data_IF_796273889581
#
_entry.id   IF_796273889581
#
_cell.length_a   1.000
_cell.length_b   1.000
_cell.length_c   1.000
_cell.angle_alpha   90.00
_cell.angle_beta   90.00
_cell.angle_gamma   90.00
#
_symmetry.space_group_name_H-M   'P 1'
#
loop_
_entity.id
_entity.type
_entity.pdbx_description
1 polymer ?
#
# COMPACT_ATOMS: atom_id res chain seq x y z
N UNK A 1 -5.20 -15.84 -4.51
CA UNK A 1 -6.66 -14.73 -4.18
C UNK A 1 -7.78 -15.47 -3.42
N UNK A 2 -8.19 -14.99 -2.45
CA UNK A 2 -9.63 -15.28 -1.97
C UNK A 2 -9.97 -13.21 -1.83
N UNK A 3 -11.16 -13.34 -1.74
CA UNK A 3 -11.76 -12.38 -2.24
C UNK A 3 -13.64 -12.48 -2.07
N UNK A 4 -14.12 -11.58 -1.83
CA UNK A 4 -15.50 -10.88 -2.09
C UNK A 4 -15.99 -10.03 -2.84
N UNK A 5 -16.84 -10.13 -3.86
CA UNK A 5 -16.78 -9.35 -5.02
C UNK A 5 -17.31 -8.20 -4.85
N UNK A 6 -16.51 -7.33 -5.24
CA UNK A 6 -17.23 -6.00 -4.94
C UNK A 6 -16.68 -4.54 -6.62
N UNK A 7 -17.47 -4.09 -6.79
CA UNK A 7 -17.01 -3.00 -7.77
C UNK A 7 -16.17 -1.90 -7.21
N UNK A 8 -15.20 -1.42 -7.96
CA UNK A 8 -14.53 -1.74 -9.24
C UNK A 8 -13.54 -3.19 -8.91
N UNK A 9 -13.79 -3.79 -7.62
CA UNK A 9 -12.20 -4.75 -7.61
C UNK A 9 -12.51 -5.87 -7.95
N UNK A 10 -13.78 -6.04 -8.64
CA UNK A 10 -14.27 -7.59 -9.23
C UNK A 10 -13.57 -8.23 -10.22
N UNK A 11 -13.01 -7.51 -11.07
CA UNK A 11 -12.25 -7.81 -12.53
C UNK A 11 -10.91 -8.34 -11.95
N UNK A 12 -10.74 -8.01 -11.38
CA UNK A 12 -9.04 -8.64 -10.76
C UNK A 12 -9.43 -10.29 -10.40
N UNK A 13 -10.25 -10.45 -9.78
CA UNK A 13 -11.20 -12.08 -9.44
C UNK A 13 -11.35 -12.65 -10.51
N UNK A 14 -12.26 -11.49 -11.58
CA UNK A 14 -12.49 -12.64 -12.13
C UNK A 14 -11.78 -12.87 -13.41
N UNK A 15 -10.65 -12.01 -13.65
CA UNK A 15 -9.30 -12.28 -14.33
C UNK A 15 -8.70 -13.64 -14.03
N UNK A 16 -8.26 -13.62 -12.97
CA UNK A 16 -7.76 -14.63 -12.12
C UNK A 16 -8.11 -15.77 -11.81
N UNK A 17 -9.71 -16.13 -11.91
CA UNK A 17 -10.53 -17.05 -12.10
C UNK A 17 -9.78 -18.10 -13.00
N UNK A 18 -10.36 -17.56 -14.29
CA UNK A 18 -9.31 -17.97 -15.50
C UNK A 18 -8.09 -17.98 -15.95
N UNK A 19 -7.02 -17.87 -15.13
CA UNK A 19 -5.84 -17.67 -15.75
C UNK A 19 -5.22 -18.48 -14.44
N UNK A 20 -4.96 -18.06 -13.32
CA UNK A 20 -4.03 -18.44 -11.97
C UNK A 20 -4.43 -19.88 -11.75
N UNK A 21 -5.54 -20.99 -12.39
CA UNK A 21 -5.24 -22.04 -11.98
C UNK A 21 -4.51 -23.06 -12.92
N UNK A 22 -4.07 -22.45 -14.34
CA UNK A 22 -3.19 -23.07 -15.03
C UNK A 22 -1.91 -23.00 -15.04
N UNK A 23 -1.35 -21.92 -13.19
CA UNK A 23 0.10 -21.59 -12.94
C UNK A 23 0.10 -22.56 -11.72
N UNK A 24 -1.36 -23.30 -11.15
CA UNK A 24 -1.25 -24.09 -9.89
C UNK A 24 -1.73 -23.12 -8.94
N UNK A 25 -2.02 -21.65 -8.93
CA UNK A 25 -2.12 -21.06 -8.11
C UNK A 25 -3.96 -21.22 -8.00
N UNK A 26 -4.64 -20.50 -7.18
CA UNK A 26 -6.14 -20.66 -6.33
C UNK A 26 -6.95 -19.35 -6.35
N UNK A 27 -8.11 -19.49 -6.83
CA UNK A 27 -8.52 -18.48 -6.65
C UNK A 27 -9.97 -18.89 -5.78
N UNK A 28 -10.34 -18.23 -4.40
CA UNK A 28 -11.57 -18.40 -4.05
C UNK A 28 -12.14 -17.22 -3.95
N UNK A 29 -13.55 -17.50 -4.14
CA UNK A 29 -14.58 -16.41 -4.31
C UNK A 29 -14.94 -16.39 -2.25
N UNK A 30 -14.89 -15.87 -1.46
CA UNK A 30 -15.69 -16.20 -0.03
C UNK A 30 -16.85 -15.73 0.22
N UNK A 31 -17.39 -15.54 1.64
CA UNK A 31 -18.76 -15.19 1.71
C UNK A 31 -18.98 -13.82 2.02
N UNK A 32 -17.88 -12.97 2.82
CA UNK A 32 -17.33 -11.86 2.90
C UNK A 32 -16.05 -11.38 3.32
N UNK A 33 -15.72 -10.25 3.24
CA UNK A 33 -14.39 -9.52 3.20
C UNK A 33 -13.63 -10.13 4.25
N UNK A 34 -14.26 -10.73 5.33
CA UNK A 34 -13.42 -10.91 6.62
C UNK A 34 -13.21 -12.19 6.49
N UNK A 35 -13.59 -13.28 5.58
CA UNK A 35 -13.25 -14.59 5.75
C UNK A 35 -12.24 -14.20 4.07
N UNK A 36 -12.01 -13.52 3.40
CA UNK A 36 -11.61 -13.12 2.31
C UNK A 36 -9.68 -12.66 2.87
N UNK A 37 -9.82 -11.26 3.36
CA UNK A 37 -8.28 -11.06 4.41
C UNK A 37 -7.93 -12.60 5.14
N UNK A 38 -8.64 -13.07 6.01
CA UNK A 38 -8.35 -13.80 6.93
C UNK A 38 -7.48 -15.13 6.38
N UNK A 39 -8.03 -15.32 4.70
CA UNK A 39 -7.83 -16.82 3.96
C UNK A 39 -6.47 -16.17 3.58
N UNK A 40 -6.70 -15.16 3.26
CA UNK A 40 -4.66 -14.70 2.50
C UNK A 40 -4.08 -14.88 2.84
N UNK A 41 -4.17 -14.11 4.40
CA UNK A 41 -3.45 -14.28 5.82
C UNK A 41 -2.86 -15.57 5.97
N UNK A 42 -3.54 -16.59 6.20
CA UNK A 42 -3.64 -17.97 6.28
C UNK A 42 -2.98 -18.71 5.44
N UNK A 43 -2.70 -18.74 4.06
CA UNK A 43 -1.97 -18.76 2.56
C UNK A 43 -0.96 -18.07 3.12
N UNK A 44 -0.86 -17.04 3.47
CA UNK A 44 0.57 -16.71 3.36
C UNK A 44 1.42 -16.88 4.37
N UNK A 45 0.82 -17.45 5.44
CA UNK A 45 1.06 -18.21 6.73
C UNK A 45 1.82 -19.54 5.88
N UNK A 46 1.23 -20.09 5.46
CA UNK A 46 0.85 -21.33 4.67
C UNK A 46 2.38 -21.14 3.63
N UNK A 47 2.60 -20.51 3.29
CA UNK A 47 4.17 -19.99 2.84
C UNK A 47 3.96 -19.49 0.85
N UNK A 48 2.41 -19.34 0.84
CA UNK A 48 1.97 -18.95 -0.91
C UNK A 48 1.85 -17.01 -0.29
N UNK A 49 2.03 -16.51 -1.98
CA UNK A 49 2.16 -15.60 -2.45
C UNK A 49 0.58 -15.16 -2.47
N UNK A 50 -0.15 -14.82 -1.23
CA UNK A 50 -1.41 -14.70 -1.40
C UNK A 50 -1.86 -12.83 -1.14
N UNK A 51 -3.04 -12.53 -1.71
CA UNK A 51 -4.17 -11.64 -1.84
C UNK A 51 -5.18 -11.39 -1.54
N UNK A 52 -5.87 -10.81 -0.97
CA UNK A 52 -6.92 -10.27 -1.34
C UNK A 52 -7.94 -8.54 -2.00
N UNK A 53 -8.19 -8.50 -2.87
CA UNK A 53 -8.65 -7.09 -3.60
C UNK A 53 -10.12 -6.75 -2.76
N UNK A 54 -10.44 -5.50 -2.85
CA UNK A 54 -11.73 -4.82 -2.34
C UNK A 54 -11.51 -3.51 -2.83
N UNK A 55 -12.55 -2.82 -1.97
CA UNK A 55 -12.82 -0.83 -1.94
C UNK A 55 -13.09 -0.63 -0.92
N UNK A 56 -13.67 0.15 -0.40
CA UNK A 56 -13.49 0.90 1.06
C UNK A 56 -14.49 0.30 2.04
N UNK A 57 -15.64 0.19 1.60
CA UNK A 57 -16.28 -0.46 2.31
C UNK A 57 -16.18 -2.04 2.70
N UNK A 58 -15.62 -2.77 2.10
CA UNK A 58 -14.89 -3.85 2.44
C UNK A 58 -13.21 -4.19 3.32
N UNK A 59 -12.58 -2.83 3.41
CA UNK A 59 -11.47 -2.13 3.68
C UNK A 59 -12.11 -2.02 5.51
N UNK A 60 -13.33 -1.60 5.42
CA UNK A 60 -13.32 -1.19 6.58
C UNK A 60 -13.74 -2.52 7.76
N UNK A 61 -14.46 -3.72 7.03
CA UNK A 61 -14.72 -5.07 7.73
C UNK A 61 -13.14 -5.71 7.66
N UNK A 62 -12.07 -5.87 7.11
CA UNK A 62 -10.73 -5.98 6.84
C UNK A 62 -9.75 -5.23 8.10
N UNK A 63 -10.19 -4.45 8.73
CA UNK A 63 -9.11 -3.50 9.65
C UNK A 63 -8.39 -4.19 10.61
N UNK A 64 -9.37 -4.98 11.59
CA UNK A 64 -9.26 -5.65 12.69
C UNK A 64 -8.42 -6.92 11.92
N UNK A 65 -7.94 -7.99 10.72
CA UNK A 65 -7.60 -8.47 10.26
C UNK A 65 -6.39 -7.86 9.77
N UNK A 66 -6.45 -6.89 9.49
CA UNK A 66 -4.92 -6.03 8.87
C UNK A 66 -3.89 -6.07 10.13
N UNK A 67 -4.83 -6.14 11.00
CA UNK A 67 -3.65 -5.99 12.32
C UNK A 67 -3.33 -7.57 12.57
N UNK A 68 -4.16 -7.80 12.48
CA UNK A 68 -3.69 -9.58 12.64
C UNK A 68 -2.41 -9.94 12.03
N UNK A 69 -2.25 -9.66 10.90
CA UNK A 69 -1.30 -9.74 9.72
C UNK A 69 -0.05 -8.59 10.42
N UNK A 70 0.20 -7.42 11.10
CA UNK A 70 0.58 -6.99 11.56
C UNK A 70 1.41 -7.72 12.65
N UNK A 71 0.53 -8.08 13.71
CA UNK A 71 0.85 -8.63 15.03
C UNK A 71 1.46 -10.01 14.87
N UNK A 72 1.12 -11.00 13.91
CA UNK A 72 1.99 -12.39 13.81
C UNK A 72 3.24 -12.31 12.53
N UNK A 73 2.88 -11.07 11.94
CA UNK A 73 3.94 -10.78 11.18
C UNK A 73 3.87 -12.10 10.00
N UNK A 74 2.91 -11.82 9.36
CA UNK A 74 2.37 -12.56 8.14
C UNK A 74 1.88 -11.76 6.79
N UNK A 75 3.02 -12.19 5.75
CA UNK A 75 2.25 -11.41 4.77
C UNK A 75 1.72 -11.39 3.89
N UNK A 76 0.81 -10.01 3.63
CA UNK A 76 0.00 -10.14 2.62
C UNK A 76 -1.02 -9.18 1.95
N UNK A 77 -0.78 -9.18 0.43
CA UNK A 77 -0.97 -8.06 -0.18
C UNK A 77 -3.04 -7.76 -0.43
N UNK A 78 -3.03 -6.61 -0.37
CA UNK A 78 -4.56 -6.06 -0.90
C UNK A 78 -4.16 -5.20 -1.79
N UNK A 79 -5.39 -5.70 -2.65
CA UNK A 79 -6.01 -3.80 -3.83
C UNK A 79 -6.89 -3.31 -2.79
N UNK A 80 -6.82 -2.08 -2.80
CA UNK A 80 -7.98 -0.98 -2.72
C UNK A 80 -8.09 -0.47 -4.09
N UNK A 81 -9.37 -0.54 -4.07
CA UNK A 81 -9.89 -0.21 -5.46
C UNK A 81 -11.12 0.71 -5.40
N UNK A 82 -10.08 2.28 -4.70
CA UNK A 82 -11.25 3.37 -3.90
C UNK A 82 -12.48 3.81 -5.16
N UNK A 83 -13.57 3.67 -4.49
CA UNK A 83 -14.56 4.42 -5.54
C UNK A 83 -15.48 5.27 -4.57
N UNK A 84 -16.39 6.65 -5.06
CA UNK A 84 -17.37 7.28 -4.29
C UNK A 84 -17.83 6.49 -2.73
N UNK A 85 -17.78 7.21 -2.18
CA UNK A 85 -17.88 6.61 -0.16
C UNK A 85 -18.84 8.05 0.06
N UNK A 86 -19.57 7.89 1.12
CA UNK A 86 -19.19 6.56 2.03
C UNK A 86 -20.12 5.46 2.60
N UNK A 87 -19.82 4.40 3.00
CA UNK A 87 -20.57 3.64 2.92
C UNK A 87 -20.70 2.59 2.06
N UNK A 88 -21.89 2.08 0.80
CA UNK A 88 -21.87 1.76 0.11
C UNK A 88 -21.65 2.32 -1.38
N UNK A 89 -22.19 3.81 -1.14
CA UNK A 89 -21.56 5.21 -2.14
C UNK A 89 -22.15 5.32 -3.15
N UNK A 90 -20.90 5.53 -3.81
CA UNK A 90 -21.14 5.34 -5.58
C UNK A 90 -20.61 4.65 -6.06
N UNK A 91 -20.60 3.54 -6.21
CA UNK A 91 -20.21 2.13 -7.20
C UNK A 91 -19.18 2.17 -8.30
N UNK A 92 -19.72 2.95 -8.64
CA UNK A 92 -19.36 3.46 -10.19
C UNK A 92 -19.12 4.42 -10.39
N UNK A 93 -18.60 5.30 -9.49
CA UNK A 93 -18.25 6.62 -9.25
C UNK A 93 -16.67 7.17 -9.02
N UNK A 94 -15.80 7.93 -9.15
CA UNK A 94 -14.66 8.21 -9.32
C UNK A 94 -14.27 9.26 -7.83
N UNK A 95 -12.97 8.40 -6.84
CA UNK A 95 -13.04 9.15 -5.40
C UNK A 95 -11.38 8.20 -5.05
N UNK A 96 -11.17 9.49 -4.32
CA UNK A 96 -9.68 9.33 -3.54
C UNK A 96 -9.71 9.57 -2.45
N UNK A 97 -10.98 8.49 -1.57
CA UNK A 97 -11.16 8.87 0.01
C UNK A 97 -10.63 7.94 1.24
N UNK A 98 -10.22 7.17 0.64
CA UNK A 98 -9.76 5.96 1.36
C UNK A 98 -8.21 5.90 2.43
N UNK A 99 -7.49 6.59 1.39
CA UNK A 99 -6.20 7.28 1.84
C UNK A 99 -5.83 6.91 3.64
N UNK A 100 -6.60 8.40 4.20
CA UNK A 100 -7.00 7.87 5.31
C UNK A 100 -7.06 6.74 6.08
N UNK A 101 -8.13 6.22 6.06
CA UNK A 101 -8.16 4.54 6.32
C UNK A 101 -7.32 3.61 6.04
N UNK A 102 -6.91 3.56 5.26
CA UNK A 102 -5.38 3.04 4.88
C UNK A 102 -4.18 3.17 5.41
N UNK A 103 -3.99 4.37 5.67
CA UNK A 103 -2.64 4.93 6.28
C UNK A 103 -3.30 4.84 8.03
N UNK A 104 -4.01 5.22 8.68
CA UNK A 104 -4.25 5.23 9.81
C UNK A 104 -5.36 3.72 10.55
N UNK A 105 -6.02 3.36 9.66
CA UNK A 105 -6.56 1.96 10.20
C UNK A 105 -6.33 1.03 10.73
N UNK A 106 -6.63 0.35 11.33
CA UNK A 106 -6.58 -0.38 12.17
C UNK A 106 -6.89 -0.25 13.94
N UNK A 107 -6.80 -0.77 15.00
CA UNK A 107 -6.41 -0.25 15.69
C UNK A 107 -5.19 -0.83 16.62
N UNK A 108 -4.31 -0.35 17.40
CA UNK A 108 -3.04 0.08 17.60
C UNK A 108 -1.98 0.03 16.67
N UNK A 109 -0.74 -0.03 16.68
CA UNK A 109 0.16 0.44 16.05
C UNK A 109 0.89 -0.98 15.20
N UNK A 110 1.10 -1.20 13.86
CA UNK A 110 1.79 -2.28 13.11
C UNK A 110 2.10 -1.34 11.98
N UNK A 111 3.18 -2.08 11.63
CA UNK A 111 4.16 -2.33 10.08
C UNK A 111 3.49 -2.30 9.02
N UNK A 112 3.30 -2.03 8.33
CA UNK A 112 2.28 -2.09 7.10
C UNK A 112 3.22 -0.74 5.81
N UNK A 113 2.68 -0.99 5.18
CA UNK A 113 3.19 -0.41 3.27
C UNK A 113 1.63 0.10 2.85
N UNK A 114 1.70 1.37 1.91
CA UNK A 114 0.72 1.53 1.33
C UNK A 114 1.30 2.39 0.07
N UNK A 115 1.21 1.50 -1.08
CA UNK A 115 1.95 1.94 -2.29
C UNK A 115 0.62 2.33 -3.12
N UNK A 116 0.57 3.41 -4.00
CA UNK A 116 -0.45 3.93 -5.09
C UNK A 116 0.25 4.06 -6.45
N UNK A 117 -0.22 3.49 -7.41
CA UNK A 117 0.28 3.68 -8.76
C UNK A 117 -0.25 3.75 -9.62
N UNK A 118 0.20 5.11 -10.53
CA UNK A 118 -0.51 5.74 -11.27
C UNK A 118 -0.63 5.51 -12.28
N UNK A 119 -0.21 4.19 -12.97
CA UNK A 119 -0.75 4.08 -14.25
C UNK A 119 -0.66 2.75 -14.61
N UNK A 120 -1.21 1.80 -15.63
CA UNK A 120 -1.82 0.64 -15.61
C UNK A 120 -0.33 -0.10 -15.55
N UNK A 121 0.97 0.51 -16.48
CA UNK A 121 1.94 -0.18 -16.49
C UNK A 121 2.45 -0.13 -14.53
N UNK A 122 2.34 0.90 -13.62
CA UNK A 122 2.63 0.48 -12.92
C UNK A 122 1.66 -0.09 -11.95
N UNK A 123 0.57 -0.60 -12.11
CA UNK A 123 0.31 -1.40 -11.50
C UNK A 123 0.75 -2.90 -11.79
N UNK A 124 1.67 -3.28 -12.58
CA UNK A 124 1.89 -4.46 -12.96
C UNK A 124 3.05 -4.66 -12.34
N UNK A 125 3.98 -3.67 -12.03
CA UNK A 125 5.46 -3.72 -11.66
C UNK A 125 4.91 -3.54 -9.87
N UNK A 126 3.76 -2.73 -9.37
CA UNK A 126 3.77 -2.31 -7.91
C UNK A 126 3.30 -3.83 -7.56
N UNK A 127 2.62 -4.42 -7.82
CA UNK A 127 2.34 -6.07 -7.17
C UNK A 127 3.33 -6.55 -7.14
N UNK A 128 4.15 -6.89 -7.84
CA UNK A 128 5.41 -7.62 -7.95
C UNK A 128 6.01 -7.18 -6.98
N UNK A 129 6.38 -5.78 -7.09
CA UNK A 129 6.54 -4.90 -5.13
C UNK A 129 5.84 -5.36 -4.23
N UNK A 130 5.27 -4.85 -4.40
CA UNK A 130 4.34 -5.00 -2.79
C UNK A 130 4.17 -6.91 -2.16
N UNK A 131 4.26 -7.53 -3.38
CA UNK A 131 4.40 -8.99 -2.75
C UNK A 131 6.07 -8.95 -1.99
N UNK A 132 6.80 -8.50 -3.09
CA UNK A 132 8.44 -8.58 -2.53
C UNK A 132 8.73 -7.67 -0.87
N UNK A 133 7.99 -6.88 -0.95
CA UNK A 133 7.97 -5.80 0.36
C UNK A 133 6.97 -6.72 1.18
N UNK A 134 6.12 -7.00 1.00
CA UNK A 134 5.30 -7.79 2.24
C UNK A 134 5.97 -9.31 2.65
N UNK A 135 6.58 -10.05 1.94
CA UNK A 135 7.39 -11.23 2.90
C UNK A 135 9.01 -10.79 2.86
N UNK A 136 9.42 -9.87 2.16
CA UNK A 136 10.84 -9.12 3.05
C UNK A 136 10.68 -8.89 4.33
N UNK A 137 9.44 -8.05 4.41
CA UNK A 137 9.20 -6.84 5.61
C UNK A 137 8.51 -7.73 7.17
N UNK A 138 7.62 -8.51 6.21
CA UNK A 138 7.04 -9.62 6.95
C UNK A 138 5.74 -8.74 7.61
N UNK A 139 4.71 -8.15 6.90
CA UNK A 139 4.09 -7.03 7.23
C UNK A 139 3.23 -7.10 5.64
N UNK A 140 1.61 -6.54 6.31
CA UNK A 140 0.59 -6.23 5.37
C UNK A 140 1.49 -5.10 3.90
N UNK A 141 1.01 -5.28 2.47
CA UNK A 141 0.82 -4.15 2.27
C UNK A 141 -0.45 -4.05 1.12
N UNK A 142 -0.17 -2.73 1.23
CA UNK A 142 -2.10 -1.70 0.55
C UNK A 142 -1.07 -1.92 -0.71
N UNK A 143 -2.21 -2.18 -1.82
CA UNK A 143 -1.64 -1.61 -3.08
C UNK A 143 -3.34 -0.50 -3.05
N UNK A 144 -3.06 0.81 -3.57
CA UNK A 144 -4.12 2.04 -3.71
C UNK A 144 -4.47 2.10 -4.70
N UNK A 145 -5.24 1.80 -5.69
CA UNK A 145 -5.25 2.50 -7.12
C UNK A 145 -6.93 2.86 -6.49
N UNK A 146 -7.57 3.47 -7.59
CA UNK A 146 -8.70 4.35 -7.70
C UNK A 146 -9.70 3.79 -9.34
N UNK A 147 -11.14 4.19 -9.56
CA UNK A 147 -11.92 3.71 -9.92
C UNK A 147 -11.48 3.51 -11.60
N UNK A 148 -10.72 4.95 -11.83
CA UNK A 148 -10.53 5.57 -13.27
C UNK A 148 -8.94 4.61 -13.73
N UNK A 149 -8.58 4.06 -12.81
CA UNK A 149 -7.51 3.47 -12.88
C UNK A 149 -7.58 1.81 -13.20
N UNK A 150 -8.12 1.60 -12.32
CA UNK A 150 -9.05 0.27 -12.33
C UNK A 150 -10.18 -0.28 -13.91
N UNK A 151 -10.93 0.78 -14.31
CA UNK A 151 -11.76 0.46 -15.51
C UNK A 151 -11.23 1.18 -16.47
N UNK A 152 -9.93 2.07 -16.70
CA UNK A 152 -9.40 2.53 -17.54
C UNK A 152 -8.74 1.39 -18.57
N UNK A 153 -8.68 1.71 -20.18
CA UNK A 153 -7.52 1.24 -20.70
C UNK A 153 -6.46 1.89 -21.73
N UNK A 154 -5.40 1.88 -21.68
CA UNK A 154 -4.20 2.21 -21.87
C UNK A 154 -3.58 1.48 -22.44
N UNK A 155 -2.75 1.93 -24.19
CA UNK A 155 -1.75 1.87 -24.11
C UNK A 155 -0.69 1.42 -23.44
N UNK A 156 0.20 0.71 -23.22
CA UNK A 156 1.15 0.10 -22.54
C UNK A 156 1.69 -0.44 -23.30
N UNK A 157 3.23 0.29 -22.82
CA UNK A 157 4.58 -0.87 -23.61
C UNK A 157 4.58 -2.17 -23.11
N UNK A 158 5.70 -3.30 -23.96
CA UNK A 158 5.42 -4.32 -23.27
C UNK A 158 6.52 -4.89 -22.31
N UNK A 159 5.91 -5.52 -21.26
CA UNK A 159 6.21 -5.61 -19.66
C UNK A 159 7.64 -6.31 -19.84
N UNK A 160 8.83 -6.27 -19.00
CA UNK A 160 9.85 -7.07 -19.14
C UNK A 160 9.88 -8.14 -18.09
N UNK A 161 9.46 -9.17 -18.36
CA UNK A 161 9.65 -10.38 -17.27
C UNK A 161 10.51 -10.84 -17.03
N UNK A 162 12.34 -10.69 -17.61
CA UNK A 162 13.28 -10.71 -17.41
C UNK A 162 13.69 -9.23 -15.86
N UNK A 163 12.96 -8.77 -15.99
CA UNK A 163 13.29 -7.51 -14.84
C UNK A 163 12.75 -8.29 -13.53
N UNK A 164 11.96 -9.11 -13.74
CA UNK A 164 11.46 -9.60 -12.29
C UNK A 164 12.02 -10.34 -11.33
N UNK A 165 11.88 -9.48 -10.41
CA UNK A 165 12.66 -10.39 -8.85
C UNK A 165 11.34 -11.24 -8.25
N UNK A 166 11.78 -12.43 -7.87
CA UNK A 166 11.30 -12.67 -6.31
C UNK A 166 11.84 -12.93 -4.97
N UNK A 167 11.30 -12.25 -4.94
CA UNK A 167 12.62 -12.27 -3.20
C UNK A 167 11.27 -12.40 -1.70
N UNK A 168 11.54 -13.23 -1.44
CA UNK A 168 10.94 -14.24 0.21
C UNK A 168 11.67 -13.76 0.90
N UNK A 169 12.19 -12.76 1.11
CA UNK A 169 13.14 -12.03 2.79
C UNK A 169 13.47 -12.96 3.06
N UNK A 170 13.39 -13.01 4.32
CA UNK A 170 14.21 -14.39 5.92
C UNK A 170 12.91 -15.46 5.78
N UNK A 171 12.74 -16.29 4.74
CA UNK A 171 11.80 -17.20 4.31
C UNK A 171 13.08 -18.74 4.50
N UNK A 172 13.12 -19.32 5.38
CA UNK A 172 13.99 -20.82 5.91
C UNK A 172 13.63 -21.24 4.75
N UNK A 173 14.45 -22.03 3.85
CA UNK A 173 14.81 -23.12 3.13
C UNK A 173 15.59 -23.94 3.60
N UNK A 174 15.35 -25.31 3.53
CA UNK A 174 16.12 -26.55 3.95
C UNK A 174 15.78 -27.00 5.49
N UNK A 175 17.17 -27.39 5.70
CA UNK A 175 16.88 -28.38 7.30
C UNK A 175 17.02 -27.43 7.92
N UNK A 176 16.23 -26.85 9.14
CA UNK A 176 16.88 -26.41 10.24
C UNK A 176 17.38 -27.19 11.68
N UNK A 177 18.55 -26.69 12.14
CA UNK A 177 19.46 -27.50 12.65
C UNK A 177 18.42 -27.77 14.33
N UNK A 178 18.52 -28.99 15.26
CA UNK A 178 17.82 -29.50 16.03
C UNK A 178 17.89 -28.33 17.39
N UNK A 179 16.93 -28.31 17.99
CA UNK A 179 16.00 -27.81 19.22
C UNK A 179 16.47 -28.13 20.20
N UNK A 180 17.19 -27.40 21.45
CA UNK A 180 16.86 -28.09 22.74
C UNK A 180 15.87 -28.73 23.46
N UNK A 181 15.91 -29.53 24.08
CA UNK A 181 14.69 -30.20 24.71
C UNK A 181 13.74 -29.26 24.98
N UNK A 182 12.03 -28.91 24.87
CA UNK A 182 11.33 -28.12 25.11
C UNK A 182 11.45 -26.67 24.65
N UNK A 183 12.62 -25.85 23.91
CA UNK A 183 12.16 -25.13 23.02
C UNK A 183 11.88 -25.10 21.52
N UNK A 184 11.29 -24.40 21.33
CA UNK A 184 10.15 -24.34 20.38
C UNK A 184 11.70 -22.98 18.88
N UNK A 185 10.88 -23.01 17.62
CA UNK A 185 11.76 -22.28 16.73
C UNK A 185 11.00 -20.65 16.82
N UNK A 186 12.07 -19.35 17.01
CA UNK A 186 12.12 -18.48 17.26
C UNK A 186 11.49 -17.65 16.36
N UNK A 187 10.44 -17.92 16.07
CA UNK A 187 9.80 -17.17 15.26
C UNK A 187 9.56 -15.84 15.07
N UNK A 188 9.34 -15.27 16.24
CA UNK A 188 9.91 -13.75 16.66
C UNK A 188 11.13 -13.05 17.48
N UNK A 189 12.26 -13.64 16.78
CA UNK A 189 13.46 -13.75 17.26
C UNK A 189 13.66 -12.40 17.22
N UNK A 190 14.07 -11.42 17.79
CA UNK A 190 14.96 -10.18 18.01
C UNK A 190 15.86 -10.04 17.02
N UNK A 191 16.44 -9.94 16.03
CA UNK A 191 17.60 -9.15 15.05
C UNK A 191 17.13 -7.66 14.92
N UNK A 192 18.72 -7.72 14.79
CA UNK A 192 19.38 -5.79 14.84
C UNK A 192 18.34 -5.21 13.36
N UNK A 193 17.31 -5.79 12.47
CA UNK A 193 16.83 -5.70 11.38
C UNK A 193 15.06 -5.55 11.64
N UNK A 194 14.96 -6.04 13.08
CA UNK A 194 13.48 -6.47 13.40
C UNK A 194 12.79 -7.16 12.60
N UNK A 195 13.23 -7.89 11.74
CA UNK A 195 12.69 -9.44 10.50
C UNK A 195 13.24 -10.67 11.11
N UNK A 196 12.43 -11.25 11.34
CA UNK A 196 12.58 -12.81 12.25
C UNK A 196 12.55 -13.46 10.88
N UNK A 197 13.51 -15.01 10.73
CA UNK A 197 13.80 -15.88 10.05
C UNK A 197 12.16 -16.44 10.12
N UNK A 198 11.47 -17.04 9.53
CA UNK A 198 10.09 -17.31 8.52
C UNK A 198 9.92 -19.07 8.17
N UNK A 199 9.39 -20.14 9.36
CA UNK A 199 9.30 -20.97 8.20
C UNK A 199 8.06 -21.72 8.18
N UNK A 200 7.58 -22.74 7.59
CA UNK A 200 6.56 -22.96 6.92
C UNK A 200 6.02 -24.08 7.80
N UNK A 201 4.72 -23.94 8.27
CA UNK A 201 4.38 -25.27 8.31
C UNK A 201 4.46 -26.37 7.93
N UNK A 202 4.56 -27.17 9.18
CA UNK A 202 5.51 -28.94 8.68
C UNK A 202 7.27 -28.75 8.41
N UNK A 203 7.58 -27.47 8.28
CA UNK A 203 9.28 -27.92 8.33
C UNK A 203 9.68 -28.36 10.16
N UNK A 204 10.64 -29.19 9.50
CA UNK A 204 11.33 -30.13 10.98
C UNK A 204 12.08 -28.91 11.95
N UNK A 205 11.71 -29.42 13.12
CA UNK A 205 12.83 -28.04 14.33
C UNK A 205 12.14 -26.36 13.89
N UNK A 206 10.79 -26.61 12.55
CA UNK A 206 10.27 -25.05 12.64
C UNK A 206 8.96 -24.79 13.92
N UNK A 207 8.80 -25.54 14.60
CA UNK A 207 7.47 -25.72 15.37
C UNK A 207 7.88 -24.68 16.38
N UNK A 208 6.46 -23.66 16.39
CA UNK A 208 6.43 -22.27 17.15
C UNK A 208 5.09 -21.94 17.41
N UNK A 209 4.58 -21.29 18.54
CA UNK A 209 3.12 -20.45 18.24
C UNK A 209 2.69 -19.32 17.62
N UNK A 210 1.71 -19.34 16.68
CA UNK A 210 0.88 -18.19 16.06
C UNK A 210 -0.30 -17.11 16.66
N UNK A 211 -0.46 -16.55 17.57
CA UNK A 211 -1.33 -15.92 18.05
C UNK A 211 -1.55 -14.43 17.63
N UNK A 212 -2.87 -14.07 18.21
CA UNK A 212 -3.00 -12.43 17.82
C UNK A 212 -3.33 -12.18 18.94
N UNK A 213 -2.69 -12.51 20.00
CA UNK A 213 -2.12 -11.27 21.35
C UNK A 213 -0.53 -11.47 21.45
N UNK A 214 -0.03 -10.45 22.58
CA UNK A 214 1.72 -10.06 22.42
C UNK A 214 1.91 -11.73 22.92
N UNK A 215 3.13 -11.45 22.44
CA UNK A 215 3.67 -13.05 22.27
C UNK A 215 5.04 -12.62 22.61
N UNK A 216 6.13 -14.25 23.15
CA UNK A 216 7.49 -14.26 23.07
C UNK A 216 7.97 -14.75 21.55
N UNK A 217 9.74 -14.58 21.51
CA UNK A 217 10.01 -15.10 20.59
C UNK A 217 9.50 -16.64 19.87
N UNK A 218 9.28 -17.78 20.96
CA UNK A 218 8.97 -18.36 20.40
C UNK A 218 7.25 -18.31 20.01
N UNK A 219 6.42 -17.54 20.00
CA UNK A 219 4.92 -16.73 19.93
C UNK A 219 3.99 -17.10 21.15
N UNK A 220 4.58 -17.98 22.06
CA UNK A 220 4.00 -18.17 23.00
C UNK A 220 3.61 -16.75 24.02
N UNK A 221 1.85 -16.73 24.47
CA UNK A 221 1.53 -15.68 24.92
C UNK A 221 2.34 -14.99 25.92
N UNK A 222 2.20 -13.49 26.12
CA UNK A 222 3.21 -13.06 26.68
C UNK A 222 2.78 -11.53 27.28
N UNK A 223 1.86 -11.14 28.65
CA UNK A 223 1.84 -9.95 28.62
C UNK A 223 2.52 -9.12 29.65
N UNK A 224 3.82 -9.28 29.63
CA UNK A 224 4.89 -8.58 30.24
C UNK A 224 5.78 -7.51 29.80
N UNK A 225 5.54 -6.47 30.80
CA UNK A 225 5.63 -4.97 29.91
C UNK A 225 7.27 -4.62 28.83
N UNK A 226 8.15 -5.58 29.54
CA UNK A 226 9.35 -5.66 29.40
C UNK A 226 9.39 -6.30 27.89
N UNK A 227 8.40 -7.37 27.32
CA UNK A 227 8.75 -8.06 26.12
C UNK A 227 7.74 -7.21 25.37
N UNK A 228 6.62 -6.49 25.47
CA UNK A 228 5.51 -5.86 25.36
C UNK A 228 6.58 -4.97 24.55
N UNK A 229 7.14 -4.22 25.02
CA UNK A 229 8.08 -2.96 24.76
C UNK A 229 9.22 -3.61 23.90
N UNK A 230 9.53 -4.37 23.44
CA UNK A 230 10.55 -4.96 22.83
C UNK A 230 10.13 -5.67 21.21
N UNK A 231 9.24 -6.67 22.03
CA UNK A 231 8.23 -6.52 20.56
C UNK A 231 7.57 -5.56 19.34
N UNK A 232 7.24 -4.58 19.67
CA UNK A 232 6.44 -3.25 19.34
C UNK A 232 7.68 -3.07 18.69
N UNK A 233 9.14 -2.14 19.22
CA UNK A 233 10.44 -1.78 18.94
C UNK A 233 10.40 -2.41 17.77
N UNK A 234 10.73 -4.20 18.11
CA UNK A 234 10.95 -4.75 17.13
C UNK A 234 10.27 -4.64 15.34
N UNK A 235 9.01 -4.77 15.77
CA UNK A 235 7.99 -5.25 14.93
C UNK A 235 7.88 -3.45 13.99
N UNK A 236 7.70 -2.29 14.42
CA UNK A 236 8.13 -0.97 13.97
C UNK A 236 9.68 -0.62 13.45
N UNK A 237 10.51 -1.03 13.78
CA UNK A 237 11.68 -0.92 13.08
C UNK A 237 11.86 -1.68 12.01
N UNK A 238 11.02 -2.47 11.54
CA UNK A 238 11.41 -2.98 10.16
C UNK A 238 11.18 -1.89 8.94
N UNK A 239 10.06 -1.17 9.37
CA UNK A 239 10.23 -0.20 7.69
C UNK A 239 11.13 0.50 8.17
N UNK A 240 12.28 0.92 9.03
CA UNK A 240 13.01 2.09 8.72
C UNK A 240 14.23 1.54 7.83
N UNK A 241 14.75 -0.11 7.37
CA UNK A 241 15.18 -0.44 6.51
C UNK A 241 13.99 -0.47 4.91
N UNK A 242 12.99 0.13 5.26
CA UNK A 242 12.51 -0.31 3.67
C UNK A 242 13.00 0.95 2.33
N UNK A 243 13.10 0.54 1.42
CA UNK A 243 13.46 1.09 0.19
C UNK A 243 12.30 1.09 -0.90
N UNK A 244 11.65 1.65 -1.39
CA UNK A 244 10.94 1.49 -2.60
C UNK A 244 11.64 2.94 -3.48
N UNK A 245 11.98 2.02 -4.49
CA UNK A 245 12.13 2.51 -5.98
C UNK A 245 11.15 3.75 -6.53
N UNK A 246 11.77 4.85 -6.44
CA UNK A 246 10.61 5.92 -7.04
C UNK A 246 9.25 5.81 -6.45
N UNK A 247 9.37 6.21 -4.84
CA UNK A 247 8.89 6.65 -3.74
C UNK A 247 7.93 7.85 -4.29
N UNK A 248 8.50 8.61 -5.05
CA UNK A 248 8.11 9.88 -5.67
C UNK A 248 8.37 9.86 -7.22
N UNK A 249 7.48 10.35 -8.12
CA UNK A 249 7.90 10.50 -9.56
C UNK A 249 8.11 11.74 -9.74
N UNK A 250 8.75 12.47 -10.42
CA UNK A 250 9.63 13.76 -10.36
C UNK A 250 9.44 14.03 -11.54
N UNK A 251 9.14 14.84 -12.36
CA UNK A 251 9.03 15.97 -13.37
C UNK A 251 9.05 17.17 -12.85
N UNK A 252 10.33 17.68 -12.53
CA UNK A 252 10.80 18.97 -12.45
C UNK A 252 12.08 19.72 -13.00
N UNK A 253 11.66 20.07 -14.50
CA UNK A 253 12.50 20.63 -15.53
C UNK A 253 12.92 21.91 -14.71
N UNK A 254 12.36 22.31 -13.62
CA UNK A 254 12.86 23.98 -12.61
C UNK A 254 13.07 24.22 -11.24
N UNK A 255 14.39 24.56 -11.25
CA UNK A 255 14.72 24.80 -9.88
C UNK A 255 13.94 25.36 -8.90
N UNK A 256 13.33 26.85 -9.27
CA UNK A 256 12.54 27.45 -8.75
C UNK A 256 11.19 27.71 -9.53
N UNK A 257 10.18 26.58 -9.51
CA UNK A 257 8.44 26.65 -9.81
C UNK A 257 7.63 28.10 -9.42
N UNK A 258 7.16 28.48 -10.20
CA UNK A 258 6.27 29.55 -9.55
C UNK A 258 5.11 28.48 -8.94
N UNK A 259 4.75 27.14 -9.35
CA UNK A 259 3.43 25.87 -8.88
C UNK A 259 4.46 24.82 -9.00
N UNK A 260 4.46 24.18 -7.61
CA UNK A 260 4.49 22.59 -7.48
C UNK A 260 3.18 22.00 -7.53
N UNK A 261 2.95 21.30 -8.89
CA UNK A 261 1.51 20.38 -8.39
C UNK A 261 1.87 18.98 -7.88
N UNK A 262 0.99 18.56 -7.24
CA UNK A 262 1.48 17.06 -6.01
C UNK A 262 -0.20 16.59 -6.50
N UNK A 263 -0.02 15.36 -6.98
CA UNK A 263 -0.83 13.92 -7.79
C UNK A 263 -0.61 12.64 -6.85
N UNK A 264 -1.52 11.93 -6.60
CA UNK A 264 -1.58 10.41 -6.70
C UNK A 264 -2.56 9.98 -7.71
N UNK A 265 -2.09 8.79 -7.80
CA UNK A 265 -3.19 7.51 -8.81
C UNK A 265 -3.32 8.03 -10.48
N UNK A 266 -4.67 7.92 -10.70
CA UNK A 266 -4.97 8.54 -12.04
C UNK A 266 -4.87 9.60 -12.36
N UNK A 267 -4.87 11.02 -11.51
CA UNK A 267 -4.50 12.14 -11.48
C UNK A 267 -3.57 12.89 -12.12
N UNK A 268 -2.37 12.02 -12.51
CA UNK A 268 -1.17 12.36 -13.14
C UNK A 268 -1.25 12.95 -14.41
N UNK A 269 -2.19 11.87 -15.52
CA UNK A 269 -1.95 12.07 -16.92
C UNK A 269 -3.06 14.00 -17.06
N UNK A 270 -4.05 13.89 -16.22
CA UNK A 270 -4.83 15.20 -16.34
C UNK A 270 -3.67 15.95 -15.90
N UNK A 271 -3.02 16.11 -14.84
CA UNK A 271 -2.52 17.47 -14.50
C UNK A 271 -1.23 17.77 -15.37
N UNK A 272 -0.46 16.95 -16.07
CA UNK A 272 0.66 16.92 -16.76
C UNK A 272 -0.57 17.33 -18.20
N UNK A 273 -1.22 17.20 -18.89
CA UNK A 273 -2.03 17.67 -19.87
C UNK A 273 -2.26 19.47 -19.45
N UNK A 274 -2.79 19.44 -18.30
CA UNK A 274 -3.39 20.95 -17.82
C UNK A 274 -2.35 22.07 -17.45
N UNK A 275 -0.83 21.33 -16.76
CA UNK A 275 -0.51 21.79 -17.02
C UNK A 275 1.15 22.49 -17.87
N UNK A 276 0.57 21.61 -18.81
CA UNK A 276 1.38 21.74 -20.16
C UNK A 276 0.90 22.97 -21.34
N UNK A 277 -0.22 23.47 -20.81
CA UNK A 277 -0.99 24.90 -21.33
C UNK A 277 -0.82 26.08 -20.96
N UNK A 278 -0.06 25.76 -19.62
CA UNK A 278 0.52 27.15 -18.74
C UNK A 278 1.62 27.78 -19.50
N UNK A 279 1.03 28.86 -19.14
CA UNK A 279 2.91 29.93 -19.59
C UNK A 279 3.13 30.06 -18.26
N UNK A 280 3.86 29.39 -17.77
CA UNK A 280 4.53 29.38 -15.99
C UNK A 280 5.28 27.98 -16.20
N UNK A 281 6.08 28.66 -14.65
CA UNK A 281 7.34 27.45 -14.83
C UNK A 281 6.51 26.75 -13.37
N UNK A 282 6.28 25.34 -14.51
CA UNK A 282 5.55 24.29 -12.87
C UNK A 282 6.09 22.91 -13.20
N UNK A 283 6.53 22.36 -11.93
CA UNK A 283 6.82 21.21 -11.42
C UNK A 283 5.69 20.34 -11.24
N UNK A 284 5.68 18.76 -11.19
CA UNK A 284 4.64 17.83 -11.09
C UNK A 284 5.54 17.03 -10.35
N UNK A 285 4.99 15.98 -9.21
CA UNK A 285 5.30 15.24 -8.37
C UNK A 285 3.98 14.14 -8.24
N UNK A 286 4.46 13.06 -8.63
CA UNK A 286 2.94 12.01 -8.22
C UNK A 286 3.44 11.10 -7.50
N UNK A 287 2.72 10.99 -6.11
CA UNK A 287 3.59 10.74 -4.48
C UNK A 287 2.56 9.06 -5.20
N UNK A 288 4.00 8.10 -5.31
CA UNK A 288 3.55 6.79 -5.25
C UNK A 288 3.45 5.78 -3.92
N UNK A 289 4.95 6.32 -2.75
CA UNK A 289 4.35 5.83 -1.34
C UNK A 289 3.47 6.85 -0.81
N UNK A 290 2.37 5.97 -0.26
CA UNK A 290 1.68 6.57 0.68
C UNK A 290 2.19 6.70 2.13
N UNK A 291 2.77 4.96 2.13
CA UNK A 291 2.90 5.34 3.38
C UNK A 291 4.05 4.11 4.04
N UNK A 292 5.25 4.19 4.64
CA UNK A 292 5.29 5.48 5.53
C UNK A 292 5.89 6.98 4.30
N UNK A 293 5.39 8.01 4.85
CA UNK A 293 5.40 8.80 4.12
C UNK A 293 6.81 9.41 3.38
N UNK A 294 6.95 9.89 2.41
CA UNK A 294 8.27 9.92 1.62
C UNK A 294 9.02 11.13 2.06
N UNK A 295 9.13 11.84 3.00
CA UNK A 295 9.29 13.12 3.80
C UNK A 295 10.69 13.10 2.79
N UNK A 296 11.72 12.58 2.83
CA UNK A 296 12.79 13.49 2.53
C UNK A 296 13.09 13.62 0.96
N UNK A 297 12.33 12.71 0.09
CA UNK A 297 12.21 12.82 -1.02
C UNK A 297 11.48 14.06 -1.50
N UNK A 298 10.66 14.18 -1.06
CA UNK A 298 9.95 15.05 -1.29
C UNK A 298 10.19 16.44 -0.74
N UNK A 299 10.80 16.72 0.54
CA UNK A 299 11.29 17.79 1.64
C UNK A 299 12.11 18.85 0.50
N UNK A 300 12.75 18.59 -0.64
CA UNK A 300 13.80 19.84 -1.37
C UNK A 300 12.05 19.86 -2.18
N UNK A 301 11.89 19.55 -2.76
CA UNK A 301 10.56 20.49 -4.09
C UNK A 301 9.69 21.05 -3.35
N UNK A 302 8.85 20.82 -2.31
CA UNK A 302 7.91 21.89 -1.52
C UNK A 302 8.76 22.86 -0.93
N UNK A 303 10.18 22.74 -0.15
CA UNK A 303 11.28 23.53 0.08
C UNK A 303 11.44 25.21 -0.99
N UNK A 304 11.78 24.61 -2.54
CA UNK A 304 11.75 25.26 -3.33
C UNK A 304 10.83 26.31 -4.47
N UNK A 305 9.66 25.47 -4.27
CA UNK A 305 8.49 26.00 -4.82
C UNK A 305 7.63 27.04 -3.99
N UNK A 306 7.56 28.34 -4.91
CA UNK A 306 6.59 29.25 -4.63
C UNK A 306 5.21 28.74 -3.94
N UNK A 307 4.77 28.40 -4.63
CA UNK A 307 3.51 27.83 -4.25
C UNK A 307 3.57 25.76 -4.62
N UNK A 308 2.66 25.41 -3.33
CA UNK A 308 2.45 23.81 -3.56
C UNK A 308 1.09 23.76 -4.05
N UNK A 309 0.08 23.28 -4.99
CA UNK A 309 -1.32 22.64 -5.07
C UNK A 309 -0.91 20.85 -4.99
N UNK A 310 -2.60 20.49 -4.40
CA UNK A 310 -2.08 19.32 -3.78
C UNK A 310 -3.49 18.85 -4.58
N UNK A 311 -3.74 18.03 -6.12
CA UNK A 311 -4.88 17.50 -6.79
C UNK A 311 -5.55 16.20 -5.89
N UNK A 312 -6.84 16.31 -5.66
CA UNK A 312 -7.21 14.94 -5.19
C UNK A 312 -8.70 15.19 -5.07
N UNK A 313 -9.51 13.73 -5.73
CA UNK A 313 -10.57 13.32 -5.63
C UNK A 313 -11.15 12.80 -4.38
N UNK A 314 -11.27 13.97 -3.48
CA UNK A 314 -12.06 13.60 -2.45
C UNK A 314 -12.14 15.21 -1.94
N UNK A 315 -12.92 14.96 -0.49
CA UNK A 315 -13.42 16.16 -0.31
C UNK A 315 -13.02 17.07 0.99
N UNK A 316 -11.88 16.44 1.55
CA UNK A 316 -11.19 16.73 2.44
C UNK A 316 -9.44 16.77 2.83
N UNK A 317 -8.70 16.85 1.07
CA UNK A 317 -7.84 17.09 1.02
C UNK A 317 -6.66 16.10 2.08
N UNK A 318 -6.78 14.75 1.95
CA UNK A 318 -5.94 13.94 2.16
C UNK A 318 -4.70 13.43 2.46
N UNK A 319 -3.97 13.76 1.06
CA UNK A 319 -2.65 13.65 0.51
C UNK A 319 -2.06 14.97 1.53
N UNK A 320 -3.02 16.26 1.03
CA UNK A 320 -2.32 17.56 1.19
C UNK A 320 -2.24 17.30 2.75
N UNK A 321 -3.15 16.89 3.52
CA UNK A 321 -3.07 16.77 5.01
C UNK A 321 -1.92 15.55 5.72
N UNK A 322 -1.78 14.83 4.56
CA UNK A 322 -0.09 13.79 5.18
C UNK A 322 1.09 14.92 4.94
N UNK A 323 1.28 15.70 3.71
CA UNK A 323 1.98 16.61 3.43
C UNK A 323 2.34 17.38 4.36
N UNK A 324 1.52 18.33 4.93
CA UNK A 324 1.21 19.06 5.96
C UNK A 324 1.81 18.65 7.08
N UNK A 325 0.93 17.20 7.56
CA UNK A 325 1.60 16.88 8.98
C UNK A 325 3.07 16.44 9.16
N UNK A 326 3.66 16.03 8.12
CA UNK A 326 5.22 15.59 8.11
C UNK A 326 6.02 16.60 7.76
N UNK A 327 5.76 17.54 7.05
CA UNK A 327 7.04 18.66 5.93
C UNK A 327 6.14 19.70 7.08
N UNK A 328 5.28 19.86 7.23
CA UNK A 328 4.67 21.47 7.38
C UNK A 328 4.18 22.39 6.25
N UNK A 329 4.58 23.71 6.05
CA UNK A 329 4.42 25.10 5.22
C UNK A 329 3.22 25.03 4.44
N UNK A 330 1.97 25.07 5.80
CA UNK A 330 0.47 25.39 5.85
C UNK A 330 0.35 26.24 4.91
N UNK A 331 0.93 27.20 4.82
CA UNK A 331 0.84 28.17 4.41
C UNK A 331 0.83 28.79 3.02
N UNK A 332 2.02 27.77 2.46
CA UNK A 332 2.05 27.12 1.05
C UNK A 332 1.14 26.21 0.21
N UNK A 333 0.52 25.60 0.90
CA UNK A 333 0.04 24.37 0.22
C UNK A 333 -1.33 24.54 -0.04
N UNK A 334 -1.77 25.50 -1.33
CA UNK A 334 -3.15 24.92 -1.48
C UNK A 334 -3.95 23.39 -2.20
N UNK A 335 -5.02 23.02 -1.80
CA UNK A 335 -5.63 22.27 -2.66
C UNK A 335 -6.95 22.66 -3.81
N UNK A 336 -6.70 21.76 -4.67
CA UNK A 336 -8.23 21.38 -6.03
C UNK A 336 -8.46 19.96 -5.56
N UNK A 337 -10.10 20.60 -5.38
CA UNK A 337 -10.50 18.87 -4.88
C UNK A 337 -11.38 18.90 -5.92
N UNK A 338 -11.95 17.56 -5.74
CA UNK A 338 -13.32 17.05 -6.66
C UNK A 338 -13.58 16.17 -6.58
N UNK A 339 -15.12 16.31 -5.85
CA UNK A 339 -15.51 15.01 -5.20
C UNK A 339 -17.24 14.92 -5.69
N UNK A 340 -17.29 15.28 -7.01
CA UNK A 340 -18.60 14.95 -7.58
C UNK A 340 -18.98 13.69 -8.05
N UNK A 341 -17.79 12.37 -8.24
CA UNK A 341 -17.69 11.44 -8.48
C UNK A 341 -17.77 11.22 -9.76
N UNK A 342 -16.83 12.01 -10.35
CA UNK A 342 -16.35 12.33 -11.94
C UNK A 342 -14.77 12.81 -11.51
N UNK A 343 -13.98 12.18 -12.63
CA UNK A 343 -12.39 12.59 -12.81
C UNK A 343 -12.49 13.52 -13.03
N UNK A 344 -11.16 14.27 -12.95
CA UNK A 344 -10.97 15.52 -13.27
C UNK A 344 -10.62 15.63 -14.74
N UNK A 345 -11.23 16.74 -15.25
CA UNK A 345 -10.86 16.98 -16.60
C UNK A 345 -9.81 18.45 -17.20
N UNK A 346 -9.07 18.15 -18.09
CA UNK A 346 -7.39 19.23 -18.05
C UNK A 346 -7.67 20.59 -17.81
N UNK A 347 -9.12 20.68 -18.57
CA UNK A 347 -9.33 22.04 -18.43
C UNK A 347 -10.20 22.67 -17.00
N UNK A 348 -10.90 21.88 -16.38
CA UNK A 348 -10.80 22.45 -15.12
C UNK A 348 -9.71 22.76 -13.97
N UNK A 349 -8.46 21.54 -14.28
CA UNK A 349 -7.22 21.85 -13.76
C UNK A 349 -6.48 23.08 -13.97
N UNK A 350 -6.53 23.30 -15.46
CA UNK A 350 -5.60 24.21 -16.30
C UNK A 350 -6.34 25.92 -15.88
N UNK A 351 -7.90 25.85 -15.46
CA UNK A 351 -8.44 27.05 -14.66
C UNK A 351 -8.13 27.51 -13.38
N UNK A 352 -8.10 26.18 -13.12
CA UNK A 352 -7.66 26.25 -11.26
C UNK A 352 -6.46 26.69 -10.98
N UNK A 353 -5.31 25.94 -11.78
CA UNK A 353 -3.75 26.71 -11.50
C UNK A 353 -3.65 27.87 -12.29
N UNK A 354 -4.10 28.32 -13.43
CA UNK A 354 -4.38 29.79 -13.27
C UNK A 354 -5.12 30.67 -12.60
N UNK A 355 -5.48 30.38 -11.18
CA UNK A 355 -5.91 30.80 -10.88
C UNK A 355 -5.16 31.52 -9.63
N UNK A 356 -4.15 30.35 -9.43
CA UNK A 356 -2.91 30.21 -8.21
C UNK A 356 -1.53 30.81 -8.73
N UNK A 357 -1.47 30.69 -9.78
CA UNK A 357 -0.16 31.71 -10.58
C UNK A 357 -0.59 33.14 -10.84
#
# INVERSE_FOLDING_TARGET
MSAYPITPASEIMEYLIKRLPKFGGTVVQTEDEIAAVTMAIGAGYGGVRAMTASAGPGLSLMMEAIGLSGMTETPVVIVDTQRGGPSTGLPTKQEQSDLNALVYGTHGEIPKVVIAPSTIEECFYDMIEAFNIAETYQCPVIVMTDLQLALGKQTAEKFYYERIKIERGKLVRGELPALEENKLFKRYEFTEDGISPRVLPGQKHGLHHVTGVEHDQEGRPSEGPANRKKMMEKRLKKLQYLRITDAIKVDAPHEQPDLLIIGMGSTGGTIDEARGRLDAKTNHITIRQIHPFPTEELRPYIEQAKQVVVVENNATGQLANQIKLHLGHHDKIRNVLKYDGNPFLPAELYHAFKELI
#
